data_IF_322235122006
#
_entry.id   IF_322235122006
#
_cell.length_a   1.000
_cell.length_b   1.000
_cell.length_c   1.000
_cell.angle_alpha   90.00
_cell.angle_beta   90.00
_cell.angle_gamma   90.00
#
_symmetry.space_group_name_H-M   'P 1'
#
loop_
_entity.id
_entity.type
_entity.pdbx_description
1 polymer ?
#
# COMPACT_ATOMS: atom_id res chain seq x y z
N UNK A 1 1.02 0.32 42.05
CA UNK A 1 1.74 -0.13 41.06
C UNK A 1 1.03 -1.71 40.70
N UNK A 2 -0.13 -2.16 40.55
CA UNK A 2 -0.34 -3.31 40.54
C UNK A 2 -0.10 -3.97 39.48
N UNK A 3 1.31 -5.24 39.83
CA UNK A 3 1.70 -6.40 39.00
C UNK A 3 0.44 -7.18 38.87
N UNK A 4 0.13 -7.07 37.52
CA UNK A 4 -0.94 -8.08 36.65
C UNK A 4 0.15 -8.75 36.62
N UNK A 5 -0.30 -10.16 37.05
CA UNK A 5 0.34 -11.83 36.20
C UNK A 5 -0.53 -11.93 34.82
N UNK A 6 1.43 -12.22 34.33
CA UNK A 6 1.16 -12.65 32.95
C UNK A 6 0.41 -13.70 32.74
N UNK A 7 -0.17 -13.75 31.53
CA UNK A 7 -0.63 -14.80 31.36
C UNK A 7 -0.18 -16.48 30.74
N UNK A 8 -0.35 -17.39 31.53
CA UNK A 8 0.47 -18.32 31.34
C UNK A 8 0.91 -19.12 29.94
N UNK A 9 1.79 -19.13 29.35
CA UNK A 9 2.45 -19.26 28.16
C UNK A 9 1.35 -20.35 27.62
N UNK A 10 1.28 -20.35 26.18
CA UNK A 10 0.23 -20.97 25.56
C UNK A 10 0.76 -22.34 25.23
N UNK A 11 -0.04 -23.76 25.26
CA UNK A 11 0.73 -24.79 24.99
C UNK A 11 1.48 -24.92 23.38
N UNK A 12 2.26 -26.04 23.76
CA UNK A 12 3.28 -26.21 22.59
C UNK A 12 2.82 -26.99 21.59
N UNK A 13 2.59 -26.55 20.40
CA UNK A 13 2.03 -27.19 18.76
C UNK A 13 2.48 -28.00 18.69
N UNK A 14 1.29 -29.54 17.77
CA UNK A 14 1.43 -30.47 18.12
C UNK A 14 3.00 -30.66 17.18
N UNK A 15 3.17 -32.05 17.39
CA UNK A 15 4.42 -32.47 16.56
C UNK A 15 4.38 -32.55 14.77
N UNK A 16 4.97 -31.98 13.69
CA UNK A 16 4.74 -32.32 12.61
C UNK A 16 4.62 -33.40 11.88
N UNK A 17 3.52 -33.59 11.36
CA UNK A 17 4.08 -34.99 10.14
C UNK A 17 5.28 -35.30 9.63
N UNK A 18 5.95 -36.59 10.24
CA UNK A 18 6.50 -36.63 8.62
C UNK A 18 6.96 -36.70 7.98
N UNK A 19 8.29 -35.36 7.36
CA UNK A 19 8.25 -35.16 5.83
C UNK A 19 7.58 -33.94 5.54
N UNK A 20 6.99 -33.25 6.04
CA UNK A 20 5.96 -31.96 5.65
C UNK A 20 7.12 -30.73 6.11
N UNK A 21 7.19 -29.64 4.98
CA UNK A 21 7.90 -28.75 4.68
C UNK A 21 6.74 -27.91 5.98
N UNK A 22 7.03 -27.69 7.40
CA UNK A 22 6.04 -26.63 7.87
C UNK A 22 6.53 -25.78 7.97
N UNK A 23 5.96 -24.28 7.73
CA UNK A 23 6.11 -22.89 7.85
C UNK A 23 6.37 -22.70 8.74
N UNK A 24 7.40 -21.84 10.05
CA UNK A 24 7.57 -21.61 10.62
C UNK A 24 6.56 -20.63 11.10
N UNK A 25 5.70 -21.13 12.66
CA UNK A 25 4.66 -20.36 13.41
C UNK A 25 5.02 -20.56 14.76
N UNK A 26 4.41 -18.98 14.91
CA UNK A 26 4.75 -18.78 16.49
C UNK A 26 6.37 -18.24 16.47
N UNK A 27 6.54 -17.91 15.01
CA UNK A 27 8.18 -17.64 15.26
C UNK A 27 8.15 -15.61 15.28
N UNK A 28 8.33 -15.21 16.43
CA UNK A 28 8.47 -13.59 16.77
C UNK A 28 9.71 -12.51 15.90
N UNK A 29 9.83 -11.46 15.31
CA UNK A 29 10.88 -10.82 15.09
C UNK A 29 11.88 -11.09 16.01
N UNK A 30 13.05 -11.20 15.91
CA UNK A 30 14.40 -10.65 16.62
C UNK A 30 14.89 -9.64 17.19
N UNK A 31 13.95 -8.89 17.40
CA UNK A 31 14.62 -7.48 17.41
C UNK A 31 13.00 -6.55 16.81
N UNK A 32 12.61 -5.28 17.90
CA UNK A 32 11.34 -4.99 17.30
C UNK A 32 12.12 -3.11 17.56
N UNK A 33 13.09 -2.72 16.11
CA UNK A 33 13.79 -1.71 16.57
C UNK A 33 14.41 -1.50 15.30
N UNK A 34 14.80 0.24 14.88
CA UNK A 34 15.28 0.18 13.62
C UNK A 34 14.09 0.78 12.84
N UNK A 35 14.89 0.71 11.41
CA UNK A 35 14.20 1.58 10.53
C UNK A 35 12.85 0.52 9.77
N UNK A 36 12.10 -0.70 10.24
CA UNK A 36 11.48 -1.20 9.53
C UNK A 36 10.13 -1.00 10.92
N UNK A 37 10.67 -0.41 12.33
CA UNK A 37 9.30 -0.23 13.02
C UNK A 37 9.28 0.50 13.58
N UNK A 38 9.63 2.06 13.55
CA UNK A 38 9.71 3.32 13.47
C UNK A 38 8.52 3.74 12.99
N UNK A 39 7.75 4.24 13.38
CA UNK A 39 6.56 4.88 12.78
C UNK A 39 6.83 5.80 11.64
N UNK A 40 7.47 6.90 12.20
CA UNK A 40 8.03 8.30 11.72
C UNK A 40 9.16 7.78 10.48
N UNK A 41 9.96 6.72 10.85
CA UNK A 41 10.75 6.84 9.78
C UNK A 41 10.86 5.91 8.96
N UNK A 42 9.16 4.80 9.17
CA UNK A 42 8.48 4.58 7.98
C UNK A 42 8.11 5.09 7.04
N UNK A 43 7.34 6.59 7.54
CA UNK A 43 6.82 7.00 7.07
C UNK A 43 7.52 8.19 5.65
N UNK A 44 8.81 8.73 6.44
CA UNK A 44 10.04 9.45 6.25
C UNK A 44 9.86 8.52 4.88
N UNK A 45 10.65 7.28 4.98
CA UNK A 45 11.58 6.83 3.88
C UNK A 45 10.60 6.33 2.55
N UNK A 46 9.05 5.98 3.14
CA UNK A 46 8.18 5.81 2.60
C UNK A 46 8.35 7.25 1.60
N UNK A 47 8.40 8.23 1.95
CA UNK A 47 7.87 9.65 0.80
C UNK A 47 9.23 9.72 0.01
N UNK A 48 10.43 9.81 0.67
CA UNK A 48 11.74 9.88 0.53
C UNK A 48 11.82 9.08 -0.49
N UNK A 49 11.35 7.91 -0.51
CA UNK A 49 11.83 6.99 -2.20
C UNK A 49 10.59 6.96 -2.68
N UNK A 50 9.44 7.30 -2.41
CA UNK A 50 8.43 7.48 -3.53
C UNK A 50 7.70 6.19 -2.97
N UNK A 51 7.69 5.00 -2.55
CA UNK A 51 6.81 4.42 -2.38
C UNK A 51 7.49 3.14 -2.19
N UNK A 52 8.93 2.98 -2.59
CA UNK A 52 10.31 1.92 -2.81
C UNK A 52 10.49 1.15 -1.66
N UNK A 53 10.31 2.25 -0.41
CA UNK A 53 10.67 1.73 1.15
C UNK A 53 9.20 1.20 1.37
N UNK A 54 7.63 1.64 0.89
CA UNK A 54 6.76 1.07 1.48
C UNK A 54 6.73 -0.51 1.07
N UNK A 55 7.07 -0.53 0.17
CA UNK A 55 7.12 -2.35 -0.44
C UNK A 55 7.78 -2.89 0.21
N UNK A 56 9.36 -2.51 0.58
CA UNK A 56 10.22 -3.06 0.97
C UNK A 56 9.47 -3.12 2.49
N UNK A 57 8.78 -2.22 3.96
CA UNK A 57 8.73 -2.58 4.76
C UNK A 57 7.04 -3.67 4.32
N UNK A 58 6.37 -3.25 3.33
CA UNK A 58 5.07 -4.64 3.32
C UNK A 58 5.83 -5.73 3.30
N UNK A 59 6.92 -5.95 2.43
CA UNK A 59 7.57 -7.53 2.34
C UNK A 59 8.19 -7.63 3.79
N UNK A 60 8.68 -6.94 4.16
CA UNK A 60 9.03 -7.66 5.71
C UNK A 60 7.97 -7.82 6.46
N UNK A 61 6.82 -6.94 6.84
CA UNK A 61 5.53 -6.80 7.94
C UNK A 61 5.12 -8.32 7.23
N UNK A 62 4.62 -8.31 6.36
CA UNK A 62 3.66 -9.41 6.02
C UNK A 62 4.59 -10.67 6.13
N UNK A 63 5.73 -10.96 6.04
CA UNK A 63 6.36 -12.25 6.37
C UNK A 63 6.44 -12.81 7.98
N UNK A 64 6.32 -11.55 8.84
CA UNK A 64 6.77 -11.21 9.92
C UNK A 64 5.23 -12.09 10.41
N UNK A 65 4.33 -11.20 9.71
CA UNK A 65 2.94 -11.64 10.31
C UNK A 65 2.66 -13.49 9.86
N UNK A 66 3.17 -13.74 8.47
CA UNK A 66 2.94 -14.88 8.17
C UNK A 66 3.02 -15.80 9.22
N UNK A 67 4.57 -15.47 9.41
CA UNK A 67 5.67 -16.47 10.38
C UNK A 67 5.21 -16.53 11.76
N UNK A 68 4.61 -15.60 12.02
CA UNK A 68 3.64 -15.47 13.41
C UNK A 68 2.22 -16.50 13.74
N UNK A 69 1.60 -16.48 12.52
CA UNK A 69 0.18 -16.54 12.71
C UNK A 69 -0.09 -17.92 11.67
N UNK A 70 1.20 -18.57 10.80
CA UNK A 70 1.05 -19.54 10.06
C UNK A 70 0.15 -19.15 8.65
N UNK A 71 -0.46 -18.38 8.71
CA UNK A 71 -1.30 -17.77 7.53
C UNK A 71 -1.42 -16.64 7.56
N UNK A 72 -1.54 -16.02 6.27
CA UNK A 72 -1.36 -15.01 5.83
C UNK A 72 -1.20 -15.05 4.42
N UNK A 73 -0.81 -13.64 3.41
CA UNK A 73 -0.26 -13.60 2.31
C UNK A 73 0.90 -13.78 2.06
N UNK A 74 2.11 -13.37 3.33
CA UNK A 74 3.58 -13.43 3.25
C UNK A 74 4.32 -12.47 2.00
N UNK A 75 5.41 -12.48 2.47
CA UNK A 75 6.22 -10.86 2.15
C UNK A 75 5.89 -11.01 0.16
N UNK A 76 5.91 -11.65 -0.33
CA UNK A 76 5.93 -11.47 -1.85
C UNK A 76 4.65 -11.28 -2.33
N UNK A 77 3.47 -12.00 -2.27
CA UNK A 77 2.15 -12.04 -2.21
C UNK A 77 1.60 -10.14 -1.93
N UNK A 78 1.95 -10.11 -0.82
CA UNK A 78 2.15 -8.58 -0.15
C UNK A 78 2.25 -7.87 -1.06
N UNK A 79 4.06 -7.46 -1.27
CA UNK A 79 4.22 -7.13 -2.21
C UNK A 79 3.47 -6.64 -3.35
N UNK A 80 3.38 -7.43 -4.31
CA UNK A 80 3.06 -7.79 -5.18
C UNK A 80 1.22 -7.53 -5.79
N UNK A 81 0.24 -7.20 -4.41
CA UNK A 81 -0.71 -6.50 -4.43
C UNK A 81 -0.61 -5.30 -3.92
N UNK A 82 0.41 -4.83 -3.34
CA UNK A 82 0.71 -3.70 -3.01
C UNK A 82 0.99 -2.58 -4.27
N UNK A 83 1.84 -3.29 -5.06
CA UNK A 83 2.59 -2.84 -6.32
C UNK A 83 1.35 -2.90 -7.11
N UNK A 84 0.53 -4.15 -7.66
CA UNK A 84 -0.73 -4.01 -8.40
C UNK A 84 -1.49 -3.25 -8.32
N UNK A 85 -2.33 -2.99 -6.86
CA UNK A 85 -3.22 -2.21 -6.51
C UNK A 85 -3.07 -0.20 -6.55
N UNK A 86 -1.49 -0.27 -6.09
CA UNK A 86 -1.24 1.17 -6.75
C UNK A 86 -1.07 1.46 -8.33
N UNK A 87 -0.31 0.29 -8.87
CA UNK A 87 -0.55 0.65 -10.82
C UNK A 87 -1.45 0.87 -11.23
N UNK A 88 -2.85 -0.08 -11.01
CA UNK A 88 -4.08 -0.17 -11.33
C UNK A 88 -4.67 1.07 -11.23
N UNK A 89 -4.30 1.36 -9.64
CA UNK A 89 -5.30 3.05 -9.43
C UNK A 89 -4.94 4.12 -10.35
N UNK A 90 -3.62 4.06 -10.41
CA UNK A 90 -2.90 5.46 -11.70
C UNK A 90 -3.72 5.32 -12.93
N UNK A 91 -4.06 4.60 -13.40
CA UNK A 91 -4.79 4.09 -15.16
C UNK A 91 -6.14 3.84 -14.69
N UNK A 92 -6.80 3.81 -13.57
CA UNK A 92 -8.43 3.06 -13.41
C UNK A 92 -8.86 5.01 -13.16
N UNK A 93 -7.76 6.01 -12.17
CA UNK A 93 -8.70 7.17 -11.74
C UNK A 93 -9.20 8.71 -13.21
N UNK A 94 -7.66 8.57 -13.74
CA UNK A 94 -7.72 9.03 -15.08
C UNK A 94 -8.69 8.29 -16.26
N UNK A 95 -9.37 6.98 -16.15
CA UNK A 95 -10.43 6.48 -16.86
C UNK A 95 -11.95 6.81 -16.35
N UNK A 96 -11.98 6.70 -15.30
CA UNK A 96 -13.35 7.40 -14.26
C UNK A 96 -13.58 8.67 -14.36
N UNK A 97 -12.13 9.96 -14.18
CA UNK A 97 -12.69 11.09 -14.90
C UNK A 97 -12.89 11.20 -15.97
N UNK A 98 -12.55 10.20 -17.19
CA UNK A 98 -12.90 10.44 -18.88
C UNK A 98 -14.30 10.24 -18.70
N UNK A 99 -14.59 8.70 -18.62
CA UNK A 99 -16.34 8.63 -17.89
C UNK A 99 -17.16 9.75 -17.81
N UNK A 100 -16.59 10.43 -16.80
CA UNK A 100 -17.47 11.21 -15.52
C UNK A 100 -17.39 12.41 -16.76
N UNK A 101 -16.56 12.97 -17.57
CA UNK A 101 -16.47 14.29 -18.48
C UNK A 101 -17.66 13.69 -19.82
N UNK A 102 -17.32 12.49 -20.31
CA UNK A 102 -17.78 12.08 -21.89
C UNK A 102 -19.85 11.95 -21.28
N UNK A 103 -19.79 11.18 -20.20
CA UNK A 103 -21.60 11.53 -19.41
C UNK A 103 -21.95 13.06 -19.57
N UNK A 104 -21.13 13.82 -19.16
CA UNK A 104 -21.32 15.46 -19.23
C UNK A 104 -21.36 15.60 -20.30
N UNK A 105 -21.26 15.05 -21.52
CA UNK A 105 -20.78 15.85 -23.13
C UNK A 105 -19.69 16.02 -23.17
N UNK A 106 -18.99 16.52 -22.63
CA UNK A 106 -17.59 17.03 -22.35
C UNK A 106 -15.94 16.12 -22.89
N UNK A 107 -15.76 16.95 -23.51
CA UNK A 107 -14.23 16.14 -24.03
C UNK A 107 -12.97 16.19 -22.30
N UNK A 108 -12.17 15.04 -22.19
CA UNK A 108 -11.92 15.06 -21.42
C UNK A 108 -10.79 15.38 -20.93
N UNK A 109 -10.33 16.46 -20.16
CA UNK A 109 -8.64 17.22 -20.43
C UNK A 109 -7.38 15.81 -19.71
N UNK A 110 -8.15 14.64 -19.37
CA UNK A 110 -7.32 12.99 -19.37
C UNK A 110 -8.20 12.19 -19.57
N UNK A 111 -6.75 11.37 -20.09
CA UNK A 111 -6.79 9.64 -20.62
C UNK A 111 -6.06 8.68 -19.27
N UNK A 112 -6.92 7.25 -19.86
CA UNK A 112 -6.03 6.49 -18.80
C UNK A 112 -4.81 6.11 -19.27
N UNK A 113 -3.88 6.54 -20.64
CA UNK A 113 -2.87 6.62 -20.82
C UNK A 113 -1.89 8.05 -19.43
N UNK A 114 -2.53 8.72 -19.43
CA UNK A 114 -1.79 9.60 -18.24
C UNK A 114 -1.35 8.62 -17.04
N UNK A 115 -2.08 7.87 -16.71
CA UNK A 115 -1.78 6.46 -15.78
C UNK A 115 0.21 6.51 -16.06
N UNK A 116 0.29 6.26 -17.33
CA UNK A 116 1.97 6.23 -17.69
C UNK A 116 3.15 7.10 -17.04
N UNK A 117 2.16 8.37 -16.27
CA UNK A 117 3.17 9.11 -15.31
C UNK A 117 4.15 8.48 -14.60
N UNK A 118 3.42 7.14 -14.19
CA UNK A 118 4.57 6.62 -13.07
C UNK A 118 5.59 6.08 -12.96
N UNK A 119 6.07 6.15 -14.53
CA UNK A 119 7.64 5.71 -14.68
C UNK A 119 8.87 7.22 -14.28
N UNK A 120 8.02 7.98 -14.52
CA UNK A 120 8.30 8.85 -13.67
C UNK A 120 8.54 9.25 -12.44
N UNK A 121 9.24 8.42 -11.48
CA UNK A 121 8.33 8.12 -10.25
C UNK A 121 8.38 9.87 -9.27
N UNK A 122 9.07 10.79 -9.72
CA UNK A 122 9.65 12.31 -8.90
C UNK A 122 8.56 12.90 -10.03
N UNK A 123 8.86 13.22 -10.90
CA UNK A 123 8.56 14.23 -11.73
C UNK A 123 6.92 13.93 -12.39
N UNK A 124 7.09 12.67 -12.69
CA UNK A 124 5.42 12.42 -13.41
C UNK A 124 4.34 12.35 -12.48
N UNK A 125 5.01 11.52 -11.11
CA UNK A 125 3.64 11.35 -9.85
C UNK A 125 3.48 12.81 -9.77
N UNK A 126 4.08 14.05 -9.44
CA UNK A 126 3.91 15.43 -9.29
C UNK A 126 2.68 15.85 -10.60
N UNK A 127 3.40 15.61 -11.64
CA UNK A 127 2.38 16.05 -12.80
C UNK A 127 0.89 15.06 -12.92
N UNK A 128 1.07 13.94 -12.36
CA UNK A 128 -0.32 13.26 -12.76
C UNK A 128 -0.54 13.91 -11.22
N UNK A 129 -0.91 14.22 -10.77
CA UNK A 129 -1.48 14.59 -9.28
C UNK A 129 -2.32 15.74 -9.53
N UNK A 130 -1.37 16.69 -10.27
CA UNK A 130 -1.70 17.98 -10.37
C UNK A 130 -2.75 17.95 -11.67
N UNK A 131 -2.66 17.20 -12.33
CA UNK A 131 -3.42 17.03 -13.34
C UNK A 131 -5.01 16.63 -13.13
N UNK A 132 -4.77 15.51 -12.62
CA UNK A 132 -5.85 14.70 -12.41
C UNK A 132 -6.72 15.46 -10.74
N UNK A 133 -6.18 16.56 -10.45
CA UNK A 133 -7.09 17.07 -9.34
C UNK A 133 -7.21 18.75 -9.79
N UNK A 134 -6.57 19.11 -11.21
CA UNK A 134 -7.24 20.32 -11.66
C UNK A 134 -8.94 19.69 -13.13
N UNK A 135 -8.06 18.74 -13.04
CA UNK A 135 -9.31 18.27 -13.86
C UNK A 135 -10.52 17.44 -12.96
N UNK A 136 -10.21 17.34 -11.47
CA UNK A 136 -11.35 17.07 -10.99
C UNK A 136 -12.01 18.43 -10.10
N UNK A 137 -11.33 19.37 -10.05
CA UNK A 137 -11.62 20.56 -9.23
C UNK A 137 -12.86 21.35 -10.57
N UNK A 138 -12.23 21.29 -11.91
CA UNK A 138 -12.75 22.13 -12.96
C UNK A 138 -14.07 21.22 -13.06
N UNK A 139 -13.88 20.09 -13.38
CA UNK A 139 -15.11 19.33 -13.45
C UNK A 139 -16.39 19.90 -12.07
N UNK A 140 -16.14 19.58 -10.87
CA UNK A 140 -16.97 19.93 -9.73
C UNK A 140 -17.41 21.84 -9.45
N UNK A 141 -16.38 22.39 -10.35
CA UNK A 141 -16.82 23.80 -10.24
C UNK A 141 -17.74 24.10 -11.73
N UNK A 142 -17.80 23.43 -12.15
CA UNK A 142 -18.84 23.26 -13.39
C UNK A 142 -19.80 22.84 -13.03
N UNK A 143 -20.24 21.97 -11.80
CA UNK A 143 -21.32 21.56 -11.09
C UNK A 143 -21.50 22.93 -10.11
N UNK A 144 -21.17 23.97 -10.02
CA UNK A 144 -21.51 24.76 -8.77
C UNK A 144 -20.96 24.63 -7.81
N UNK A 145 -19.70 23.66 -7.70
CA UNK A 145 -18.61 24.16 -6.68
C UNK A 145 -18.33 24.93 -6.28
N UNK A 146 -18.40 25.85 -5.26
CA UNK A 146 -17.25 27.20 -5.12
C UNK A 146 -16.12 26.89 -4.95
N UNK A 147 -15.14 27.74 -5.42
CA UNK A 147 -13.58 27.45 -5.21
C UNK A 147 -13.02 27.95 -3.98
N UNK A 148 -12.16 27.58 -3.64
CA UNK A 148 -11.28 27.66 -1.42
C UNK A 148 -10.69 29.19 -2.40
#
# INVERSE_FOLDING_TARGET
>A
MSDIPQPPPPPPPPPPPPGGYQPPVGVVPEAVGGVYYSPGLVILLTIVTFGIWGALWTYRTSEDLKKYTGDGLGGVLGVVVYIILSIVLMFTIPNEIKNMYERDGRQSPVTPLWGLWFLLPLIGNIIWYLKVQQSLNEFWISKGARPA
#
